data_IF_312444222621
#
_entry.id   IF_312444222621
#
_cell.length_a   1.000
_cell.length_b   1.000
_cell.length_c   1.000
_cell.angle_alpha   90.00
_cell.angle_beta   90.00
_cell.angle_gamma   90.00
#
_symmetry.space_group_name_H-M   'P 1'
#
loop_
_entity.id
_entity.type
_entity.pdbx_description
1 polymer ?
#
# COMPACT_ATOMS: atom_id res chain seq x y z
N UNK A 1 -8.42 4.60 -0.62
CA UNK A 1 -8.13 3.87 0.04
C UNK A 1 -9.18 2.70 0.43
N UNK A 2 -7.94 1.34 -0.01
CA UNK A 2 -8.94 0.15 0.31
C UNK A 2 -7.96 -0.59 1.32
N UNK A 3 -8.64 -1.71 2.22
CA UNK A 3 -7.76 -2.51 3.08
C UNK A 3 -8.98 -3.83 3.21
N UNK A 4 -8.11 -4.31 2.94
CA UNK A 4 -9.11 -6.01 3.02
C UNK A 4 -7.82 -7.20 3.07
N UNK A 5 -8.51 -8.10 3.51
CA UNK A 5 -7.85 -9.59 3.79
C UNK A 5 -7.88 -10.17 2.10
N UNK A 6 -6.66 -10.56 2.05
CA UNK A 6 -6.68 -10.81 0.29
C UNK A 6 -7.23 -11.91 0.10
N UNK A 7 -8.21 -12.99 0.55
CA UNK A 7 -9.48 -13.91 0.54
C UNK A 7 -10.27 -13.30 0.00
N UNK A 8 -10.87 -12.21 0.42
CA UNK A 8 -11.84 -11.38 0.42
C UNK A 8 -11.77 -10.09 -0.06
N UNK A 9 -10.81 -10.02 -1.86
CA UNK A 9 -10.55 -9.07 -1.98
C UNK A 9 -11.82 -8.53 -2.74
N UNK A 10 -12.61 -7.06 -3.00
CA UNK A 10 -13.93 -6.79 -2.89
C UNK A 10 -13.68 -6.73 -4.95
N UNK A 11 -14.38 -7.58 -5.65
CA UNK A 11 -14.65 -7.46 -7.02
C UNK A 11 -14.60 -6.36 -7.77
N UNK A 12 -14.58 -5.08 -7.52
CA UNK A 12 -14.40 -4.04 -7.74
C UNK A 12 -12.61 -3.46 -8.13
N UNK A 13 -11.91 -4.05 -7.25
CA UNK A 13 -10.69 -4.36 -7.63
C UNK A 13 -10.03 -5.20 -8.87
N UNK A 14 -9.59 -3.89 -9.47
CA UNK A 14 -9.01 -4.21 -10.88
C UNK A 14 -7.20 -4.45 -11.05
N UNK A 15 -6.97 -5.40 -9.99
CA UNK A 15 -5.54 -5.60 -10.25
C UNK A 15 -4.54 -5.32 -11.70
N UNK A 16 -5.15 -4.29 -12.12
CA UNK A 16 -4.46 -3.87 -13.80
C UNK A 16 -3.81 -2.71 -14.07
N UNK A 17 -3.91 -1.95 -12.90
CA UNK A 17 -3.37 -0.46 -12.90
C UNK A 17 -1.59 -0.19 -13.25
N UNK A 18 -0.83 -1.10 -12.68
CA UNK A 18 0.45 -1.36 -12.84
C UNK A 18 0.52 -2.92 -13.34
N UNK A 19 1.76 -3.27 -13.98
CA UNK A 19 2.58 -4.91 -14.33
C UNK A 19 2.87 -5.14 -12.78
N UNK A 20 3.43 -4.24 -12.21
CA UNK A 20 3.77 -4.89 -10.17
C UNK A 20 2.85 -5.26 -9.81
N UNK A 21 1.81 -4.88 -10.08
CA UNK A 21 0.50 -5.47 -9.00
C UNK A 21 -0.29 -6.54 -9.67
N UNK A 22 0.20 -6.94 -11.04
CA UNK A 22 -0.46 -8.47 -11.62
C UNK A 22 1.02 -9.53 -11.01
N UNK A 23 2.20 -8.95 -11.38
CA UNK A 23 3.48 -9.82 -10.74
C UNK A 23 2.78 -10.25 -9.92
N UNK A 24 2.47 -9.77 -8.09
CA UNK A 24 2.18 -9.51 -6.63
C UNK A 24 0.94 -10.69 -6.83
N UNK A 25 -0.04 -10.36 -7.61
CA UNK A 25 -1.29 -11.49 -7.67
C UNK A 25 -0.70 -12.10 -8.09
N UNK A 26 0.08 -12.65 -9.00
CA UNK A 26 0.44 -13.74 -9.37
C UNK A 26 0.79 -14.86 -8.69
N UNK A 27 2.04 -14.25 -7.70
CA UNK A 27 2.47 -14.54 -6.58
C UNK A 27 1.82 -15.03 -5.62
N UNK A 28 0.51 -14.26 -5.40
CA UNK A 28 0.17 -14.22 -3.96
C UNK A 28 -0.52 -15.42 -4.53
N UNK A 29 -1.01 -15.78 -5.75
CA UNK A 29 -2.41 -16.67 -6.34
C UNK A 29 -1.55 -18.06 -5.88
N UNK A 30 -0.20 -17.88 -6.38
CA UNK A 30 0.43 -19.13 -6.81
C UNK A 30 1.25 -19.84 -5.35
N UNK A 31 1.17 -19.19 -4.43
CA UNK A 31 1.21 -19.55 -2.81
C UNK A 31 0.44 -19.70 -2.20
N UNK A 32 -0.72 -19.31 -2.93
CA UNK A 32 -2.30 -19.96 -2.11
C UNK A 32 -2.52 -21.24 -2.72
N UNK A 33 -2.28 -21.59 -3.94
CA UNK A 33 -2.60 -22.97 -4.99
C UNK A 33 -1.65 -24.03 -3.80
N UNK A 34 -0.30 -23.62 -3.70
CA UNK A 34 0.93 -24.37 -2.86
C UNK A 34 0.14 -24.86 -1.00
N UNK A 35 -0.91 -23.81 -0.77
CA UNK A 35 -0.96 -23.80 0.46
C UNK A 35 -0.94 -23.16 1.79
N UNK A 36 0.64 -22.06 1.10
CA UNK A 36 1.62 -21.76 1.69
C UNK A 36 1.18 -20.19 2.18
N UNK A 37 0.09 -19.96 2.20
CA UNK A 37 -0.33 -18.29 1.91
C UNK A 37 -0.22 -17.85 3.46
N UNK A 38 0.82 -16.97 3.60
CA UNK A 38 0.16 -16.33 5.24
C UNK A 38 -0.81 -15.51 5.18
N UNK A 39 -1.29 -14.81 6.44
CA UNK A 39 -2.01 -13.98 6.56
C UNK A 39 -1.50 -12.78 5.59
N UNK A 40 -2.00 -12.49 5.07
CA UNK A 40 -1.61 -11.32 3.80
C UNK A 40 -3.33 -10.55 3.48
N UNK A 41 -2.88 -9.30 4.16
CA UNK A 41 -3.94 -8.00 4.44
C UNK A 41 -3.37 -6.98 3.36
N UNK A 42 -4.22 -6.26 2.48
CA UNK A 42 -3.62 -5.61 1.56
C UNK A 42 -4.18 -4.38 1.58
N UNK A 43 -3.37 -3.42 1.52
CA UNK A 43 -3.42 -1.52 2.34
C UNK A 43 -3.35 -1.44 0.26
N UNK A 44 -4.19 -1.11 -0.45
CA UNK A 44 -4.04 0.35 -1.42
C UNK A 44 -4.18 1.63 -1.51
N UNK A 45 -3.49 2.62 -1.92
CA UNK A 45 -3.84 3.97 -2.44
C UNK A 45 -3.91 3.68 -3.79
N UNK A 46 -5.03 4.59 -3.68
CA UNK A 46 -5.54 5.08 -5.40
C UNK A 46 -4.80 6.32 -5.85
N UNK A 47 -3.60 6.33 -6.78
CA UNK A 47 -3.44 7.62 -7.32
C UNK A 47 -4.30 8.45 -8.21
N UNK A 48 -4.12 10.13 -8.03
CA UNK A 48 -4.96 10.40 -8.78
C UNK A 48 -3.43 11.48 -9.65
N UNK A 49 -3.64 11.36 -10.64
CA UNK A 49 -2.42 12.15 -11.72
C UNK A 49 -2.86 13.60 -12.16
N UNK A 50 -2.11 15.06 -11.34
CA UNK A 50 -2.49 16.29 -11.44
C UNK A 50 -1.57 16.85 -12.51
N UNK A 51 -2.27 16.74 -14.11
CA UNK A 51 -1.30 17.51 -15.06
C UNK A 51 -0.64 16.06 -15.90
N UNK A 52 0.49 16.63 -16.69
CA UNK A 52 1.79 16.06 -17.78
C UNK A 52 2.95 16.17 -17.37
N UNK A 53 3.14 16.81 -16.00
CA UNK A 53 4.25 17.29 -16.02
C UNK A 53 5.00 16.22 -14.20
N UNK A 54 6.09 15.36 -14.65
CA UNK A 54 6.50 14.19 -13.67
C UNK A 54 7.37 15.27 -12.57
N UNK A 55 6.49 15.03 -11.37
CA UNK A 55 6.84 15.92 -10.21
C UNK A 55 7.26 14.17 -8.82
N UNK A 56 7.76 15.20 -8.26
CA UNK A 56 7.93 14.08 -6.57
C UNK A 56 6.99 14.89 -5.42
N UNK A 57 6.12 15.99 -6.04
CA UNK A 57 5.34 16.74 -5.32
C UNK A 57 3.67 15.85 -5.27
N UNK A 58 3.55 15.20 -3.63
CA UNK A 58 2.69 14.64 -3.25
C UNK A 58 1.67 15.93 -3.04
N UNK A 59 -0.17 15.20 -3.98
CA UNK A 59 -1.09 16.05 -3.37
C UNK A 59 -1.21 16.11 -2.18
N UNK A 60 -2.12 17.10 -1.37
CA UNK A 60 -2.91 17.24 -0.32
C UNK A 60 -3.83 15.49 0.28
N UNK A 61 -4.42 15.38 -0.91
CA UNK A 61 -5.22 14.00 -0.82
C UNK A 61 -4.53 12.62 -0.65
N UNK A 62 -3.03 12.87 -1.14
CA UNK A 62 -2.49 11.40 -0.98
C UNK A 62 -2.02 11.72 0.41
N UNK A 63 -1.21 12.81 0.65
CA UNK A 63 -0.57 12.85 2.10
C UNK A 63 -2.33 12.70 3.08
N UNK A 64 -3.55 12.93 3.34
CA UNK A 64 -4.53 12.29 3.77
C UNK A 64 -4.79 10.78 3.69
N UNK A 65 -4.84 10.36 2.54
CA UNK A 65 -4.63 8.80 2.22
C UNK A 65 -3.82 8.61 2.46
N UNK A 66 -2.55 8.41 2.79
CA UNK A 66 -1.85 7.83 3.30
C UNK A 66 -1.69 7.93 5.72
N UNK A 67 -2.11 8.85 6.06
CA UNK A 67 -2.31 8.94 7.13
C UNK A 67 -3.70 7.94 7.41
N UNK A 68 -4.00 7.79 6.53
CA UNK A 68 -6.01 6.64 6.34
C UNK A 68 -5.08 5.33 6.10
N UNK A 69 -4.72 4.83 5.64
CA UNK A 69 -3.54 3.81 5.47
C UNK A 69 -2.64 3.33 6.26
N UNK A 70 -1.79 4.37 7.27
CA UNK A 70 -1.40 4.13 8.43
C UNK A 70 -2.26 3.62 9.33
N UNK A 71 -3.51 4.05 9.71
CA UNK A 71 -4.29 3.77 11.13
C UNK A 71 -4.45 2.33 10.69
N UNK A 72 -5.25 1.98 9.21
CA UNK A 72 -5.85 0.32 8.72
C UNK A 72 -4.50 -0.01 9.18
N UNK A 73 -3.20 -0.22 8.56
CA UNK A 73 -2.22 -1.11 8.60
C UNK A 73 -1.96 -1.43 10.38
N UNK A 74 -2.00 -0.28 11.10
CA UNK A 74 -1.79 -0.15 12.64
C UNK A 74 -3.49 -1.35 13.11
N UNK A 75 -4.26 -0.47 12.89
CA UNK A 75 -5.60 -1.93 13.36
C UNK A 75 -5.36 -2.88 13.05
N UNK A 76 -4.91 -3.51 11.88
CA UNK A 76 -4.74 -4.58 11.80
C UNK A 76 -3.55 -4.99 11.64
N UNK A 77 -1.80 -4.47 12.28
CA UNK A 77 -1.31 -5.15 13.03
C UNK A 77 -1.55 -5.75 14.52
N UNK A 78 -2.43 -4.55 15.59
CA UNK A 78 -3.37 -4.90 16.57
C UNK A 78 -3.87 -6.06 16.66
N UNK A 79 -4.50 -6.45 15.89
CA UNK A 79 -5.94 -7.51 15.31
C UNK A 79 -5.20 -8.91 15.19
N UNK A 80 -3.78 -8.85 14.65
CA UNK A 80 -2.91 -9.91 14.71
C UNK A 80 -2.20 -9.95 16.02
N UNK A 81 -2.20 -8.99 16.71
CA UNK A 81 -1.19 -8.90 18.22
C UNK A 81 -0.05 -8.50 18.26
N UNK A 82 -0.16 -7.79 16.80
CA UNK A 82 1.50 -7.29 16.86
C UNK A 82 1.66 -5.70 17.35
N UNK A 83 2.20 -5.63 18.15
CA UNK A 83 2.79 -3.30 18.28
C UNK A 83 3.09 -2.67 17.25
N UNK A 84 2.14 -2.23 16.71
CA UNK A 84 3.49 -0.83 15.87
C UNK A 84 3.78 0.33 16.45
N UNK A 85 4.74 1.02 16.77
CA UNK A 85 5.13 2.29 17.59
C UNK A 85 5.87 2.87 16.58
N UNK A 86 5.16 4.39 16.04
CA UNK A 86 6.37 5.19 15.46
C UNK A 86 7.61 6.53 16.24
N UNK A 87 8.94 5.46 15.92
CA UNK A 87 9.75 5.72 16.49
C UNK A 87 10.07 7.56 15.57
N UNK A 88 9.86 7.63 14.47
CA UNK A 88 10.40 8.55 14.25
C UNK A 88 9.32 9.29 12.81
N UNK A 89 9.54 10.51 13.11
CA UNK A 89 8.27 11.54 11.83
C UNK A 89 8.90 12.09 10.93
N UNK A 90 9.43 11.08 10.05
CA UNK A 90 9.87 11.55 8.37
C UNK A 90 8.94 11.72 7.70
N UNK A 91 8.72 13.07 7.50
CA UNK A 91 7.40 13.60 6.03
C UNK A 91 7.38 13.10 5.08
N UNK A 92 6.61 12.12 4.41
CA UNK A 92 6.85 11.09 2.84
C UNK A 92 7.70 12.38 2.13
N UNK A 93 7.22 13.31 1.98
CA UNK A 93 7.64 14.63 1.17
C UNK A 93 9.00 14.30 1.08
N UNK A 94 9.65 14.10 2.62
CA UNK A 94 11.15 14.12 2.48
C UNK A 94 11.47 12.84 1.74
N UNK A 95 10.86 11.82 1.84
CA UNK A 95 11.33 10.57 1.24
C UNK A 95 11.14 10.76 -0.17
N UNK A 96 10.08 11.27 -0.64
CA UNK A 96 9.96 11.19 -2.13
C UNK A 96 11.08 11.96 -2.89
N UNK A 97 11.34 13.11 -2.21
CA UNK A 97 12.89 14.05 -3.07
C UNK A 97 13.92 13.36 -2.77
N UNK A 98 14.28 12.32 -1.78
CA UNK A 98 15.45 11.42 -1.78
C UNK A 98 15.35 10.23 -2.70
N UNK A 99 14.05 9.63 -3.00
CA UNK A 99 14.12 8.44 -3.38
C UNK A 99 14.67 8.09 -4.92
N UNK A 100 15.27 9.33 -5.63
CA UNK A 100 15.70 9.25 -6.72
C UNK A 100 17.76 8.89 -6.54
N UNK A 101 17.48 9.73 -5.33
CA UNK A 101 19.49 9.46 -4.83
C UNK A 101 19.57 7.98 -4.76
N UNK A 102 19.10 7.34 -3.87
CA UNK A 102 19.26 6.02 -3.38
C UNK A 102 19.47 6.49 -1.65
N UNK A 103 19.26 5.58 -0.70
CA UNK A 103 19.77 5.30 0.38
C UNK A 103 20.89 4.35 0.65
#
# INVERSE_FOLDING_TARGET
VYAFDFKDAPKEITWAGIVHEVEMLHTLRLTEFLGDLPKTFIVGLVPFVIGSETTFKLSSEMLNALETALKAIETQLNAWGVQMQRTDHIALECIAELSYKGF
#
